data_IF_338286678324
#
_entry.id   IF_338286678324
#
_cell.length_a   1.000
_cell.length_b   1.000
_cell.length_c   1.000
_cell.angle_alpha   90.00
_cell.angle_beta   90.00
_cell.angle_gamma   90.00
#
_symmetry.space_group_name_H-M   'P 1'
#
loop_
_entity.id
_entity.type
_entity.pdbx_description
1 polymer ?
#
# COMPACT_ATOMS: atom_id res chain seq x y z
N UNK A 1 -21.54 3.74 -3.14
CA UNK A 1 -21.83 2.69 -1.83
C UNK A 1 -22.94 2.10 -2.16
N UNK A 2 -22.90 0.40 -1.76
CA UNK A 2 -24.39 -0.37 -1.64
C UNK A 2 -24.63 -0.22 -0.48
N UNK A 3 -24.42 0.28 0.57
CA UNK A 3 -25.24 -0.05 1.91
C UNK A 3 -25.33 -1.18 2.68
N UNK A 4 -24.74 -2.22 2.05
CA UNK A 4 -24.72 -3.43 2.44
C UNK A 4 -23.46 -4.38 3.37
N UNK A 5 -22.08 -3.70 3.56
CA UNK A 5 -21.17 -3.77 3.78
C UNK A 5 -20.83 -2.81 4.77
N UNK A 6 -21.06 -3.35 6.67
CA UNK A 6 -20.96 -2.47 7.79
C UNK A 6 -18.80 -2.43 8.06
N UNK A 7 -18.62 -3.71 7.80
CA UNK A 7 -17.35 -3.92 7.92
C UNK A 7 -16.23 -4.38 6.61
N UNK A 8 -15.08 -3.73 6.09
CA UNK A 8 -14.28 -3.96 5.44
C UNK A 8 -13.00 -3.99 5.89
N UNK A 9 -12.59 -5.86 5.71
CA UNK A 9 -10.88 -6.01 5.80
C UNK A 9 -10.36 -5.98 4.75
N UNK A 10 -9.61 -5.40 4.42
CA UNK A 10 -8.38 -5.14 3.06
C UNK A 10 -7.75 -4.25 3.37
N UNK A 11 -6.67 -4.77 2.42
CA UNK A 11 -5.38 -3.76 2.23
C UNK A 11 -5.66 -2.10 1.87
N UNK A 12 -4.78 -1.47 2.49
CA UNK A 12 -4.51 0.33 2.49
C UNK A 12 -4.97 0.60 0.79
N UNK A 13 -4.82 -0.29 -0.35
CA UNK A 13 -4.89 0.25 -1.57
C UNK A 13 -6.67 0.14 -2.03
N UNK A 14 -6.99 -0.16 -1.17
CA UNK A 14 -8.75 -0.53 -1.02
C UNK A 14 -9.04 0.94 -0.98
N UNK A 15 -8.22 1.95 -0.17
CA UNK A 15 -8.68 3.47 0.24
C UNK A 15 -9.12 4.20 -0.71
N UNK A 16 -8.33 4.08 -1.60
CA UNK A 16 -8.57 5.02 -3.12
C UNK A 16 -9.75 4.68 -3.42
N UNK A 17 -10.41 3.34 -3.81
CA UNK A 17 -11.92 3.32 -4.10
C UNK A 17 -12.19 3.69 -3.30
N UNK A 18 -12.72 3.35 -2.04
CA UNK A 18 -13.42 3.74 -0.89
C UNK A 18 -13.45 5.35 -0.90
N UNK A 19 -12.55 6.19 -1.23
CA UNK A 19 -12.61 7.67 -1.08
C UNK A 19 -13.22 8.48 -2.11
N UNK A 20 -12.71 7.89 -3.53
CA UNK A 20 -13.89 8.07 -4.63
C UNK A 20 -15.25 7.96 -4.53
N UNK A 21 -15.83 6.63 -4.06
CA UNK A 21 -17.35 6.27 -4.15
C UNK A 21 -18.18 6.46 -2.42
N UNK A 22 -16.78 7.46 -1.68
CA UNK A 22 -17.54 7.55 -0.12
C UNK A 22 -17.55 9.12 0.36
N UNK A 23 -18.18 9.60 1.12
CA UNK A 23 -17.72 10.69 1.89
C UNK A 23 -16.67 10.33 2.94
N UNK A 24 -15.37 11.63 2.89
CA UNK A 24 -15.15 10.89 4.44
C UNK A 24 -15.69 10.51 5.48
N UNK A 25 -16.50 11.54 5.62
CA UNK A 25 -17.67 11.46 6.81
C UNK A 25 -18.38 9.98 6.54
N UNK A 26 -18.25 9.27 5.92
CA UNK A 26 -18.87 8.04 5.83
C UNK A 26 -18.23 6.74 5.84
N UNK A 27 -16.87 7.04 6.14
CA UNK A 27 -16.16 5.68 6.36
C UNK A 27 -14.66 6.21 7.85
N UNK A 28 -14.01 4.85 7.93
CA UNK A 28 -13.07 5.30 9.05
C UNK A 28 -11.99 4.02 8.66
N UNK A 29 -10.98 4.28 9.00
CA UNK A 29 -10.16 3.20 9.06
C UNK A 29 -9.42 2.89 10.24
N UNK A 30 -9.49 1.45 11.11
CA UNK A 30 -9.60 1.08 12.28
C UNK A 30 -8.12 -0.02 12.08
N UNK A 31 -6.97 -0.21 13.11
CA UNK A 31 -5.78 -0.91 12.93
C UNK A 31 -6.83 -2.63 13.48
N UNK A 32 -5.90 -3.30 12.66
CA UNK A 32 -6.55 -4.85 13.59
C UNK A 32 -6.52 -4.95 14.52
N UNK A 33 -7.81 -5.75 15.20
CA UNK A 33 -7.98 -5.26 16.46
C UNK A 33 -7.13 -7.04 17.39
N UNK A 34 -6.64 -6.18 18.40
CA UNK A 34 -6.05 -7.18 19.41
C UNK A 34 -6.71 -8.77 20.10
N UNK A 35 -6.39 -9.61 19.62
CA UNK A 35 -7.16 -10.67 20.73
C UNK A 35 -7.02 -10.83 22.29
N UNK A 36 -7.77 -11.92 22.51
CA UNK A 36 -7.22 -11.92 24.42
C UNK A 36 -5.32 -12.37 25.07
N UNK A 37 -4.56 -12.60 24.00
CA UNK A 37 -3.51 -12.20 24.20
C UNK A 37 -2.99 -11.33 23.67
N UNK A 38 -3.55 -9.63 23.96
CA UNK A 38 -3.22 -8.86 23.46
C UNK A 38 -2.30 -8.35 22.33
N UNK A 39 -2.07 -9.53 21.18
CA UNK A 39 -1.72 -9.15 20.39
C UNK A 39 -2.82 -9.09 19.14
N UNK A 40 -2.39 -8.45 18.01
CA UNK A 40 -2.73 -8.60 16.15
C UNK A 40 -2.07 -9.24 15.94
N UNK A 41 -2.24 -9.86 14.54
CA UNK A 41 -1.27 -10.67 13.65
C UNK A 41 -2.01 -10.40 11.99
N UNK A 42 -1.64 -9.06 11.86
CA UNK A 42 -2.34 -8.41 10.51
C UNK A 42 -1.23 -8.92 9.59
N UNK A 43 -2.00 -9.63 8.44
CA UNK A 43 -1.32 -10.64 7.08
C UNK A 43 -0.61 -9.48 6.59
N UNK A 44 0.85 -9.31 6.07
CA UNK A 44 1.46 -8.37 5.42
C UNK A 44 1.99 -9.01 3.79
N UNK A 45 1.23 -8.83 3.26
CA UNK A 45 1.85 -9.08 1.61
C UNK A 45 2.78 -7.83 1.04
N UNK A 46 3.58 -8.87 0.40
CA UNK A 46 4.67 -7.88 -0.88
C UNK A 46 4.44 -7.96 -2.11
N UNK A 47 4.44 -7.05 -2.24
CA UNK A 47 4.79 -7.23 -4.29
C UNK A 47 6.30 -6.63 -4.46
N UNK A 48 6.39 -7.44 -5.82
CA UNK A 48 7.98 -7.39 -6.21
C UNK A 48 7.97 -7.29 -7.66
N UNK A 49 9.23 -6.87 -7.96
CA UNK A 49 9.67 -6.61 -9.35
C UNK A 49 10.17 -7.85 -9.58
N UNK A 50 10.22 -8.54 -10.91
CA UNK A 50 11.11 -9.71 -11.30
C UNK A 50 11.38 -9.61 -12.68
N UNK A 51 12.71 -10.12 -12.76
CA UNK A 51 13.14 -9.96 -14.56
C UNK A 51 13.40 -11.43 -14.67
N UNK A 52 13.15 -12.14 -16.06
CA UNK A 52 12.44 -13.46 -16.26
C UNK A 52 14.15 -13.51 -16.57
N UNK A 53 14.69 -14.65 -16.38
CA UNK A 53 16.48 -15.57 -16.44
C UNK A 53 16.49 -15.31 -18.05
N UNK A 54 15.58 -15.33 -18.78
CA UNK A 54 16.04 -15.73 -20.00
C UNK A 54 15.05 -13.98 -21.25
N UNK A 55 15.31 -12.86 -20.40
CA UNK A 55 14.77 -12.03 -20.84
C UNK A 55 16.00 -11.57 -21.52
N UNK A 56 15.47 -10.93 -23.35
CA UNK A 56 16.39 -10.46 -24.19
C UNK A 56 17.13 -9.11 -23.87
N UNK A 57 16.29 -8.44 -22.31
CA UNK A 57 16.10 -6.82 -22.30
C UNK A 57 16.76 -6.56 -20.90
N UNK A 58 17.78 -6.91 -20.92
CA UNK A 58 18.74 -7.15 -19.22
C UNK A 58 19.12 -6.05 -18.88
N UNK A 59 19.90 -5.31 -19.56
CA UNK A 59 19.94 -4.05 -18.23
C UNK A 59 18.96 -2.83 -18.40
N UNK A 60 17.61 -2.53 -19.66
CA UNK A 60 16.87 -2.22 -19.89
C UNK A 60 15.56 -2.65 -18.35
N UNK A 61 15.50 -3.78 -18.22
CA UNK A 61 14.74 -4.56 -17.54
C UNK A 61 15.46 -4.24 -15.57
N UNK A 62 16.61 -3.86 -15.51
CA UNK A 62 17.26 -3.56 -14.91
C UNK A 62 16.94 -2.47 -14.42
N UNK A 63 17.37 -1.05 -15.22
CA UNK A 63 17.19 0.43 -14.59
C UNK A 63 15.84 0.55 -14.72
N UNK A 64 15.15 -0.25 -14.88
CA UNK A 64 13.40 0.37 -14.50
C UNK A 64 13.34 -0.54 -13.55
N UNK A 65 13.93 -1.53 -12.89
CA UNK A 65 12.78 -1.98 -11.21
C UNK A 65 14.52 -1.24 -10.72
N UNK A 66 15.39 -0.74 -11.21
CA UNK A 66 16.49 -0.05 -9.98
C UNK A 66 15.31 1.46 -9.82
N UNK A 67 14.42 2.09 -10.66
CA UNK A 67 14.40 3.06 -11.05
C UNK A 67 13.09 3.21 -10.05
N UNK A 68 12.30 2.07 -10.39
CA UNK A 68 10.79 2.16 -9.67
C UNK A 68 11.21 1.61 -8.24
N UNK A 69 12.37 0.95 -7.40
CA UNK A 69 12.84 0.68 -6.26
C UNK A 69 13.16 1.73 -5.79
N UNK A 70 13.63 2.83 -6.26
CA UNK A 70 14.70 3.82 -5.74
C UNK A 70 13.59 4.57 -4.64
N UNK A 71 14.25 5.10 -3.19
CA UNK A 71 13.60 5.79 -2.40
C UNK A 71 12.52 6.87 -2.96
N UNK A 72 12.74 8.12 -4.09
CA UNK A 72 12.04 8.57 -4.49
C UNK A 72 10.49 7.90 -5.54
N UNK A 73 11.38 7.39 -6.00
CA UNK A 73 10.24 6.94 -7.12
C UNK A 73 9.38 5.94 -6.58
N UNK A 74 9.83 4.99 -5.24
CA UNK A 74 8.85 3.68 -4.60
C UNK A 74 7.83 4.73 -3.77
N UNK A 75 8.26 5.56 -3.31
CA UNK A 75 7.41 6.46 -2.44
C UNK A 75 5.70 6.84 -2.96
N UNK A 76 6.36 7.62 -4.59
CA UNK A 76 5.49 8.21 -5.34
C UNK A 76 4.50 7.45 -6.05
N UNK A 77 5.14 6.06 -6.25
CA UNK A 77 4.25 4.98 -6.48
C UNK A 77 3.57 4.52 -5.65
N UNK A 78 3.60 4.46 -4.68
CA UNK A 78 3.43 3.83 -3.19
C UNK A 78 2.03 5.16 -2.95
N UNK A 79 2.10 6.30 -3.42
CA UNK A 79 1.47 7.32 -2.99
C UNK A 79 -0.03 6.71 -4.12
N UNK A 80 0.29 6.82 -5.55
CA UNK A 80 -0.14 6.51 -6.65
C UNK A 80 -1.67 5.26 -6.66
N UNK A 81 -0.59 4.06 -6.11
CA UNK A 81 -1.35 2.88 -5.95
C UNK A 81 -2.34 2.58 -4.61
N UNK A 82 -1.56 3.03 -3.65
CA UNK A 82 -2.34 3.20 -2.22
C UNK A 82 -1.67 1.72 -1.31
N UNK A 83 -0.45 1.78 -1.48
CA UNK A 83 0.53 0.73 -0.81
C UNK A 83 1.28 1.72 -0.09
N UNK A 84 1.79 0.70 0.89
CA UNK A 84 2.97 1.20 1.95
C UNK A 84 4.56 0.85 1.18
N UNK A 85 5.39 2.49 1.15
CA UNK A 85 6.39 2.57 0.56
C UNK A 85 7.52 1.46 1.32
N UNK A 86 8.35 0.62 0.42
CA UNK A 86 9.29 -0.15 1.14
C UNK A 86 10.38 0.15 1.92
N UNK A 87 10.81 1.73 1.71
CA UNK A 87 11.52 2.02 2.42
C UNK A 87 11.32 3.19 3.68
N UNK A 88 12.04 2.85 4.51
CA UNK A 88 11.88 3.52 5.93
C UNK A 88 11.45 5.23 5.97
N UNK A 89 11.28 6.06 6.93
CA UNK A 89 10.71 7.03 7.04
C UNK A 89 9.40 7.54 6.21
N UNK A 90 8.30 6.25 5.72
CA UNK A 90 7.05 6.77 5.70
C UNK A 90 6.47 7.79 6.37
N UNK A 91 6.94 7.28 7.98
CA UNK A 91 5.95 7.82 8.92
C UNK A 91 6.26 9.57 8.61
N UNK A 92 7.67 9.98 7.69
CA UNK A 92 7.80 11.49 8.06
C UNK A 92 7.44 11.88 6.72
N UNK A 93 6.48 11.63 5.90
CA UNK A 93 5.66 12.18 4.35
C UNK A 93 4.31 12.26 4.96
N UNK A 94 4.04 13.48 4.36
CA UNK A 94 3.06 14.20 4.90
C UNK A 94 1.90 13.27 4.38
N UNK A 95 1.73 12.84 3.35
CA UNK A 95 0.53 12.10 2.14
C UNK A 95 0.31 10.68 3.63
N UNK A 96 1.56 10.00 4.48
CA UNK A 96 1.51 8.88 5.46
C UNK A 96 0.96 9.18 6.68
N UNK A 97 1.45 10.45 7.09
CA UNK A 97 1.20 10.46 8.58
C UNK A 97 -0.06 10.63 8.38
N UNK A 98 -0.82 10.10 9.79
CA UNK A 98 -2.03 10.42 10.22
C UNK A 98 -1.54 11.24 11.44
N UNK A 99 -3.11 11.90 11.79
CA UNK A 99 -2.90 13.09 13.08
C UNK A 99 -2.56 12.32 14.35
#
# INVERSE_FOLDING_TARGET
YSGTCAMLNQDPDALLGIADKMSADDFAVAPMPTGPSGKSYPTLGYAGWAMFANSQHKDDAWKLMATLLSPKDNLEWAKEVGVIPIHKGADQDAHFKTE
#
